data_IF_182398635575
#
_entry.id   IF_182398635575
#
_cell.length_a   1.000
_cell.length_b   1.000
_cell.length_c   1.000
_cell.angle_alpha   90.00
_cell.angle_beta   90.00
_cell.angle_gamma   90.00
#
_symmetry.space_group_name_H-M   'P 1'
#
loop_
_entity.id
_entity.type
_entity.pdbx_description
1 polymer ?
#
# COMPACT_ATOMS: atom_id res chain seq x y z
N UNK A 1 -33.48 -5.38 16.03
CA UNK A 1 -32.28 -5.24 15.01
C UNK A 1 -32.57 -4.45 14.20
N UNK A 2 -31.40 -3.40 13.68
CA UNK A 2 -31.15 -2.46 13.19
C UNK A 2 -30.08 -2.97 11.98
N UNK A 3 -30.54 -3.49 10.81
CA UNK A 3 -29.05 -3.93 10.16
C UNK A 3 -28.74 -2.50 9.66
N UNK A 4 -27.36 -2.06 9.41
CA UNK A 4 -26.77 -0.45 9.31
C UNK A 4 -26.12 -1.23 7.82
N UNK A 5 -27.08 -0.70 6.85
CA UNK A 5 -26.11 -0.61 5.52
C UNK A 5 -24.96 -0.53 5.52
N UNK A 6 -24.23 -1.03 4.00
CA UNK A 6 -22.90 -0.94 4.00
C UNK A 6 -22.75 0.57 3.77
N UNK A 7 -22.01 1.49 4.28
CA UNK A 7 -21.75 2.83 3.93
C UNK A 7 -21.18 3.03 2.43
N UNK A 8 -22.21 3.88 1.77
CA UNK A 8 -21.80 4.03 0.44
C UNK A 8 -20.60 4.61 0.15
N UNK A 9 -19.46 5.19 0.95
CA UNK A 9 -18.34 5.36 0.41
C UNK A 9 -17.43 5.32 2.04
N UNK A 10 -16.06 4.53 1.75
CA UNK A 10 -15.40 4.31 3.27
C UNK A 10 -14.58 5.71 2.58
N UNK A 11 -14.88 6.98 2.14
CA UNK A 11 -14.05 7.89 1.95
C UNK A 11 -14.77 8.92 2.90
N UNK A 12 -16.26 8.74 3.09
CA UNK A 12 -16.87 9.77 4.17
C UNK A 12 -16.74 9.76 5.99
N UNK A 13 -15.87 8.43 6.18
CA UNK A 13 -15.32 8.12 7.30
C UNK A 13 -14.09 9.18 7.94
N UNK A 14 -13.36 9.65 7.04
CA UNK A 14 -12.44 10.69 7.24
C UNK A 14 -12.82 11.86 6.37
N UNK A 15 -13.26 12.95 7.12
CA UNK A 15 -13.61 14.11 5.98
C UNK A 15 -12.17 14.72 5.44
N UNK A 16 -12.22 13.97 4.37
CA UNK A 16 -11.11 14.11 3.29
C UNK A 16 -11.91 14.99 2.01
N UNK A 17 -12.30 16.27 2.09
CA UNK A 17 -13.57 16.78 1.52
C UNK A 17 -12.77 17.00 -0.28
N UNK A 18 -11.56 17.03 -0.15
CA UNK A 18 -10.36 17.30 -1.35
C UNK A 18 -9.54 16.45 -1.23
N UNK A 19 -9.68 15.39 -1.14
CA UNK A 19 -9.26 13.95 -1.35
C UNK A 19 -9.84 13.52 -3.30
N UNK A 20 -8.34 13.18 -3.86
CA UNK A 20 -8.45 12.72 -5.42
C UNK A 20 -8.50 10.79 -5.53
N UNK A 21 -9.48 10.73 -5.79
CA UNK A 21 -9.75 9.29 -5.88
C UNK A 21 -9.45 8.62 -7.63
N UNK A 22 -8.87 7.63 -7.61
CA UNK A 22 -8.84 7.15 -9.03
C UNK A 22 -9.57 5.74 -9.04
N UNK A 23 -10.07 4.85 -9.82
CA UNK A 23 -10.81 3.71 -9.62
C UNK A 23 -11.34 3.43 -8.31
N UNK A 24 -11.61 4.36 -7.67
CA UNK A 24 -12.04 3.94 -5.80
C UNK A 24 -10.70 3.96 -5.29
N UNK A 25 -9.28 3.90 -5.45
CA UNK A 25 -8.17 4.26 -4.88
C UNK A 25 -7.75 5.79 -4.20
N UNK A 26 -7.76 5.86 -3.63
CA UNK A 26 -6.77 7.47 -2.71
C UNK A 26 -5.38 7.54 -3.53
N UNK A 27 -5.39 8.42 -4.51
CA UNK A 27 -4.31 8.78 -4.85
C UNK A 27 -3.57 9.93 -4.20
N UNK A 28 -4.51 11.12 -3.63
CA UNK A 28 -4.09 12.07 -3.02
C UNK A 28 -4.91 12.41 -1.52
N UNK A 29 -4.30 12.62 -0.71
CA UNK A 29 -5.37 12.69 0.47
C UNK A 29 -5.72 14.59 0.45
N UNK A 30 -6.04 15.05 1.15
CA UNK A 30 -6.61 16.80 0.97
C UNK A 30 -5.39 17.56 0.49
N UNK A 31 -6.19 18.03 -0.52
CA UNK A 31 -5.00 19.00 -1.06
C UNK A 31 -5.17 20.28 -0.91
N UNK A 32 -5.48 20.98 0.22
CA UNK A 32 -5.71 21.65 0.52
C UNK A 32 -4.63 21.83 1.80
N UNK A 33 -4.18 20.88 2.39
CA UNK A 33 -3.68 20.81 3.24
C UNK A 33 -1.96 20.54 2.53
N UNK A 34 -0.79 21.51 3.37
CA UNK A 34 0.37 21.08 2.38
C UNK A 34 1.38 19.89 3.36
N UNK A 35 1.16 18.96 3.26
CA UNK A 35 1.01 17.28 3.76
C UNK A 35 2.04 16.27 2.38
N UNK A 36 2.58 15.99 2.55
CA UNK A 36 3.50 14.88 1.80
C UNK A 36 3.41 13.75 2.95
N UNK A 37 2.99 12.59 2.06
CA UNK A 37 3.38 11.07 2.32
C UNK A 37 4.03 10.50 1.96
N UNK A 38 5.43 10.01 2.46
CA UNK A 38 5.98 9.25 2.06
C UNK A 38 5.62 7.94 1.99
N UNK A 39 5.90 6.81 0.68
CA UNK A 39 5.44 5.81 0.94
C UNK A 39 6.63 4.76 0.38
N UNK A 40 7.01 3.47 1.02
CA UNK A 40 7.45 2.98 0.44
C UNK A 40 6.76 1.66 -0.26
N UNK A 41 6.91 0.79 -1.23
CA UNK A 41 6.92 -0.55 -0.76
C UNK A 41 8.10 -1.32 -1.15
N UNK A 42 7.70 -2.62 -0.57
CA UNK A 42 8.73 -3.60 -0.38
C UNK A 42 8.33 -5.27 -0.52
N UNK A 43 9.21 -6.15 -1.53
CA UNK A 43 8.55 -7.17 -1.65
C UNK A 43 9.76 -8.30 -1.65
N UNK A 44 10.84 -8.46 -3.22
CA UNK A 44 11.58 -9.43 -3.76
C UNK A 44 13.26 -8.98 -2.80
N UNK A 45 13.23 -7.49 -2.65
CA UNK A 45 14.60 -7.08 -2.05
C UNK A 45 14.41 -5.81 -0.69
N UNK A 46 15.56 -5.90 -0.70
CA UNK A 46 15.74 -5.07 1.10
C UNK A 46 16.97 -3.74 1.07
N UNK A 47 17.66 -4.11 0.41
CA UNK A 47 18.92 -3.35 -0.19
C UNK A 47 18.83 -2.16 0.38
N UNK A 48 18.20 -1.18 -0.04
CA UNK A 48 17.28 0.54 0.58
C UNK A 48 17.36 0.39 1.68
N UNK A 49 16.79 -0.57 2.12
CA UNK A 49 15.79 -0.81 3.53
C UNK A 49 16.55 -0.39 4.94
N UNK A 50 17.86 -0.35 4.71
CA UNK A 50 18.46 0.41 6.15
C UNK A 50 19.02 1.63 5.95
N UNK A 51 19.38 2.11 4.55
CA UNK A 51 19.92 3.50 4.60
C UNK A 51 18.38 4.35 4.67
N UNK A 52 17.42 3.80 3.98
CA UNK A 52 16.07 4.62 3.85
C UNK A 52 15.78 4.97 5.67
N UNK A 53 15.80 3.52 6.25
CA UNK A 53 15.62 3.75 7.82
C UNK A 53 16.45 4.56 8.30
N UNK A 54 18.02 4.58 7.95
CA UNK A 54 18.57 5.81 9.14
C UNK A 54 18.63 7.05 8.12
N UNK A 55 18.11 7.52 7.00
CA UNK A 55 17.92 9.06 6.25
C UNK A 55 16.84 8.97 7.14
N UNK A 56 15.76 8.50 7.12
CA UNK A 56 14.36 8.86 7.49
C UNK A 56 14.46 9.02 9.15
N UNK A 57 15.46 8.43 10.08
CA UNK A 57 15.42 8.54 11.22
C UNK A 57 16.29 9.90 11.82
N UNK A 58 17.07 9.78 11.14
CA UNK A 58 18.37 12.04 11.53
C UNK A 58 17.52 12.73 10.90
N UNK A 59 16.65 12.51 9.63
CA UNK A 59 15.66 13.44 9.44
C UNK A 59 14.55 14.01 10.29
N UNK A 60 14.14 12.61 11.39
CA UNK A 60 13.09 13.07 11.91
C UNK A 60 11.64 12.78 11.41
N UNK A 61 11.67 12.18 10.10
CA UNK A 61 10.42 12.25 9.55
C UNK A 61 9.74 11.13 9.22
N UNK A 62 8.35 10.33 9.71
CA UNK A 62 7.58 9.43 9.53
C UNK A 62 7.34 9.23 8.46
N UNK A 63 7.25 7.83 7.93
CA UNK A 63 6.78 7.46 6.57
C UNK A 63 5.97 5.91 6.71
N UNK A 64 5.69 5.80 5.41
CA UNK A 64 4.46 4.71 5.48
C UNK A 64 5.24 3.36 4.35
N UNK A 65 5.46 2.36 5.05
CA UNK A 65 5.64 1.07 4.74
C UNK A 65 5.13 -0.15 4.14
N UNK A 66 4.62 -0.07 2.88
CA UNK A 66 3.76 -1.65 2.26
C UNK A 66 4.82 -2.40 1.66
N UNK A 67 4.42 -3.75 2.96
CA UNK A 67 5.22 -4.82 2.41
C UNK A 67 4.73 -6.10 1.95
N UNK A 68 4.94 -7.19 1.26
CA UNK A 68 4.22 -8.20 0.43
C UNK A 68 4.42 -8.91 2.28
N UNK A 69 3.55 -10.42 1.76
CA UNK A 69 3.70 -11.01 2.74
C UNK A 69 4.68 -11.90 2.97
N UNK A 70 5.27 -12.03 1.54
CA UNK A 70 6.56 -12.81 1.52
C UNK A 70 8.22 -12.12 2.65
N UNK A 71 8.10 -10.28 2.22
CA UNK A 71 9.07 -9.60 2.40
C UNK A 71 8.28 -9.50 4.27
N UNK A 72 7.52 -10.18 4.75
CA UNK A 72 7.15 -10.01 5.84
C UNK A 72 7.90 -11.15 6.90
N UNK A 73 7.26 -12.48 6.06
CA UNK A 73 8.05 -13.70 6.18
C UNK A 73 9.62 -13.84 6.35
N UNK A 74 10.40 -13.06 5.21
CA UNK A 74 11.62 -13.01 5.26
C UNK A 74 12.15 -12.79 6.64
N UNK A 75 13.04 -13.65 7.22
CA UNK A 75 13.91 -13.80 8.18
C UNK A 75 15.10 -12.49 8.06
N UNK A 76 15.69 -12.10 6.83
CA UNK A 76 16.71 -11.38 6.98
C UNK A 76 15.77 -9.85 7.28
N UNK A 77 14.30 -10.02 6.72
CA UNK A 77 13.43 -8.74 7.04
C UNK A 77 13.42 -8.18 8.48
N UNK A 78 13.46 -8.99 8.78
CA UNK A 78 12.81 -8.83 10.40
C UNK A 78 13.36 -7.94 11.12
N UNK A 79 14.73 -7.81 11.49
CA UNK A 79 15.18 -6.73 12.53
C UNK A 79 15.14 -5.30 11.42
N UNK A 80 14.49 -5.09 10.26
CA UNK A 80 14.28 -3.98 9.50
C UNK A 80 13.12 -3.21 9.76
N UNK A 81 11.92 -4.48 9.69
CA UNK A 81 10.46 -4.29 10.21
C UNK A 81 10.23 -3.90 11.29
N UNK A 82 11.19 -4.27 12.76
CA UNK A 82 11.04 -4.32 14.02
C UNK A 82 11.58 -2.97 14.23
N UNK A 83 12.71 -2.57 13.64
CA UNK A 83 13.18 -0.88 13.74
C UNK A 83 12.01 0.09 13.22
N UNK A 84 11.71 -0.42 12.32
CA UNK A 84 10.55 0.49 11.11
C UNK A 84 9.42 0.52 12.52
N UNK A 85 8.27 -0.19 13.01
CA UNK A 85 7.77 0.01 13.69
C UNK A 85 7.96 0.36 15.48
N UNK A 86 8.82 0.68 15.57
CA UNK A 86 9.66 0.87 17.03
C UNK A 86 9.90 2.58 16.74
N UNK A 87 10.65 2.89 15.50
CA UNK A 87 10.55 4.34 15.19
C UNK A 87 9.21 4.91 15.28
N UNK A 88 7.96 4.37 14.99
CA UNK A 88 7.03 5.06 14.83
C UNK A 88 5.68 5.18 13.41
N UNK A 89 7.14 4.17 12.62
CA UNK A 89 6.08 4.46 11.12
C UNK A 89 5.11 3.42 11.03
N UNK A 90 4.36 3.75 9.83
CA UNK A 90 3.25 2.85 9.36
C UNK A 90 3.81 1.67 8.52
N UNK A 91 3.26 0.86 8.80
CA UNK A 91 3.49 -0.65 8.63
C UNK A 91 2.02 -1.24 7.79
N UNK A 92 1.61 -1.54 6.89
CA UNK A 92 0.52 -2.27 5.58
C UNK A 92 0.59 -2.72 4.73
N UNK A 93 -0.03 -3.63 4.48
CA UNK A 93 -0.07 -4.95 3.74
C UNK A 93 0.34 -4.36 2.29
N UNK A 94 0.82 -4.69 1.57
CA UNK A 94 1.03 -4.55 0.15
C UNK A 94 1.34 -6.21 -0.54
N UNK A 95 -0.06 -7.06 -0.69
CA UNK A 95 -0.25 -8.39 -0.98
C UNK A 95 0.42 -9.48 -0.23
N UNK A 96 -0.13 -10.48 -0.17
CA UNK A 96 0.90 -12.18 0.18
C UNK A 96 1.69 -12.04 -0.75
N UNK A 97 1.63 -12.57 -2.03
CA UNK A 97 1.94 -13.13 -3.06
C UNK A 97 2.54 -12.31 -4.02
N UNK A 98 2.19 -10.54 -3.89
CA UNK A 98 2.35 -10.14 -5.10
C UNK A 98 1.68 -9.69 -6.20
N UNK A 99 0.47 -10.69 -5.87
CA UNK A 99 -0.12 -11.23 -7.58
C UNK A 99 -0.83 -10.15 -8.29
N UNK A 100 -0.74 -10.27 -9.76
CA UNK A 100 -1.63 -8.56 -10.34
C UNK A 100 -3.10 -9.51 -10.21
N UNK A 101 -3.72 -8.14 -9.78
CA UNK A 101 -5.14 -8.24 -10.02
C UNK A 101 -6.13 -7.93 -10.70
N UNK A 102 -5.02 -6.94 -11.66
CA UNK A 102 -6.52 -6.67 -12.77
C UNK A 102 -4.90 -6.50 -14.14
N UNK A 103 -5.52 -6.68 -15.57
CA UNK A 103 -4.85 -6.86 -16.38
C UNK A 103 -4.17 -5.82 -16.62
N UNK A 104 -3.26 -5.64 -16.99
CA UNK A 104 -2.42 -4.15 -17.79
C UNK A 104 -2.48 -4.37 -19.35
N UNK A 105 -3.06 -5.10 -19.99
CA UNK A 105 -3.85 -4.63 -21.63
C UNK A 105 -5.06 -4.27 -21.60
N UNK A 106 -5.70 -4.81 -20.29
CA UNK A 106 -7.63 -4.21 -20.58
C UNK A 106 -7.57 -3.86 -18.61
N UNK A 107 -7.50 -2.80 -18.27
CA UNK A 107 -7.68 -2.70 -16.69
C UNK A 107 -9.08 -3.08 -16.41
N UNK A 108 -9.91 -3.46 -16.92
CA UNK A 108 -11.31 -3.78 -16.10
C UNK A 108 -11.43 -4.89 -16.20
N UNK A 109 -10.45 -5.51 -16.76
CA UNK A 109 -10.50 -6.97 -16.73
C UNK A 109 -10.04 -7.46 -15.43
N UNK A 110 -9.96 -8.51 -14.68
CA UNK A 110 -9.62 -9.25 -13.47
C UNK A 110 -8.76 -10.22 -13.72
N UNK A 111 -7.20 -10.43 -12.68
CA UNK A 111 -6.78 -11.13 -13.10
C UNK A 111 -6.65 -12.74 -11.88
N UNK A 112 -7.62 -12.19 -10.82
CA UNK A 112 -8.04 -12.99 -10.02
C UNK A 112 -9.13 -13.53 -9.73
N UNK A 113 -9.85 -14.12 -8.73
CA UNK A 113 -11.12 -14.13 -8.09
C UNK A 113 -11.06 -13.09 -7.12
N UNK A 114 -12.43 -12.78 -6.61
CA UNK A 114 -12.75 -12.23 -5.32
C UNK A 114 -11.80 -13.15 -4.20
N UNK A 115 -12.32 -14.23 -4.00
CA UNK A 115 -11.71 -15.30 -2.94
C UNK A 115 -10.30 -15.25 -2.55
N UNK A 116 -9.60 -15.23 -4.00
CA UNK A 116 -8.18 -15.07 -4.51
C UNK A 116 -7.38 -14.31 -4.26
N UNK A 117 -8.37 -12.81 -4.46
CA UNK A 117 -7.70 -11.35 -3.78
C UNK A 117 -7.80 -11.54 -2.11
N UNK A 118 -9.22 -11.71 -1.85
CA UNK A 118 -9.42 -11.86 -0.57
C UNK A 118 -8.35 -12.98 0.47
N UNK A 119 -8.03 -13.74 0.34
CA UNK A 119 -7.15 -14.46 0.91
C UNK A 119 -5.86 -13.88 0.69
N UNK A 120 -5.34 -13.58 -0.13
CA UNK A 120 -3.82 -13.22 -0.58
C UNK A 120 -3.80 -11.52 0.64
N UNK A 121 -5.05 -10.86 0.45
CA UNK A 121 -4.84 -10.16 1.71
C UNK A 121 -4.60 -10.17 2.68
N UNK A 122 -5.79 -11.48 3.44
CA UNK A 122 -5.89 -11.81 4.46
C UNK A 122 -4.56 -13.14 4.77
N UNK A 123 -3.94 -13.53 4.05
CA UNK A 123 -2.51 -13.60 4.40
C UNK A 123 -1.19 -13.43 4.55
N UNK A 124 -1.64 -11.96 4.17
CA UNK A 124 -0.48 -10.79 4.54
C UNK A 124 -0.68 -10.16 5.82
N UNK A 125 -2.10 -9.96 6.06
CA UNK A 125 -1.69 -9.70 7.59
C UNK A 125 -1.73 -10.61 8.54
N UNK A 126 -2.30 -12.12 8.00
CA UNK A 126 -1.30 -12.96 9.10
C UNK A 126 -0.03 -12.78 9.62
N UNK A 127 0.72 -12.35 8.35
CA UNK A 127 2.61 -12.30 8.79
C UNK A 127 2.57 -11.17 9.50
N UNK A 128 1.25 -10.07 9.25
CA UNK A 128 1.59 -8.87 10.10
C UNK A 128 1.51 -8.93 11.22
N UNK A 129 0.95 -9.98 11.46
CA UNK A 129 0.33 -10.21 13.28
C UNK A 129 1.30 -10.63 14.11
N UNK A 130 2.52 -11.15 13.59
CA UNK A 130 3.94 -11.68 13.88
C UNK A 130 4.60 -10.55 14.61
N UNK A 131 4.39 -9.27 13.56
CA UNK A 131 4.88 -7.61 13.82
C UNK A 131 4.18 -7.62 15.15
N UNK A 132 3.05 -7.57 15.80
CA UNK A 132 2.34 -7.21 16.60
C UNK A 132 1.19 -6.06 15.85
N UNK A 133 1.06 -6.21 14.35
CA UNK A 133 0.47 -5.24 13.82
C UNK A 133 -1.13 -6.18 13.31
N UNK A 134 -1.80 -5.01 13.53
CA UNK A 134 -3.17 -5.74 13.56
C UNK A 134 -4.40 -4.78 12.46
N UNK A 135 -4.95 -5.10 12.13
CA UNK A 135 -5.99 -4.82 11.08
C UNK A 135 -6.67 -3.30 11.20
N UNK A 136 -6.83 -3.18 12.99
CA UNK A 136 -7.12 -1.71 13.05
C UNK A 136 -6.13 -0.73 13.33
N UNK A 137 -5.05 -1.02 13.22
CA UNK A 137 -3.81 -0.04 13.25
C UNK A 137 -3.14 -0.18 11.75
N UNK A 138 -3.68 -0.41 10.51
CA UNK A 138 -3.53 -0.85 9.34
C UNK A 138 -4.24 -1.26 8.40
N UNK A 139 -5.44 0.32 8.23
CA UNK A 139 -6.53 0.33 7.39
C UNK A 139 -5.41 0.89 5.88
N UNK A 140 -4.75 0.93 5.30
CA UNK A 140 -4.51 1.41 4.36
C UNK A 140 -3.62 0.18 3.69
N UNK A 141 -4.12 -0.21 2.58
CA UNK A 141 -3.85 -1.29 1.46
C UNK A 141 -3.15 -0.26 0.07
N UNK A 142 -1.81 -1.23 -0.43
CA UNK A 142 -1.28 -0.41 -1.84
C UNK A 142 -1.22 -1.81 -2.59
N UNK A 143 -1.68 -1.82 -3.43
CA UNK A 143 -1.90 -2.70 -4.38
C UNK A 143 -0.32 -3.13 -5.17
N UNK A 144 0.11 -4.58 -5.23
CA UNK A 144 0.33 -4.68 -5.98
C UNK A 144 1.10 -3.90 -7.17
N UNK A 145 2.54 -3.98 -7.76
CA UNK A 145 2.48 -3.26 -8.76
C UNK A 145 2.11 -1.39 -9.17
N UNK A 146 1.23 -0.96 -7.99
CA UNK A 146 0.49 0.24 -7.83
C UNK A 146 -0.49 -0.30 -8.80
N UNK A 147 -1.12 -1.32 -9.48
CA UNK A 147 -1.79 -1.65 -10.56
C UNK A 147 -3.65 -2.06 -10.02
N UNK A 148 -4.61 -1.30 -10.18
CA UNK A 148 -5.92 -1.98 -9.66
C UNK A 148 -7.09 -0.91 -10.40
N UNK A 149 -7.89 -1.76 -10.43
CA UNK A 149 -9.33 -1.32 -11.35
C UNK A 149 -10.47 -1.03 -9.76
N UNK A 150 -11.48 -0.38 -10.62
CA UNK A 150 -12.96 0.15 -9.30
C UNK A 150 -13.19 -1.39 -8.42
N UNK A 151 -13.02 -2.72 -9.14
CA UNK A 151 -13.42 -3.79 -8.52
C UNK A 151 -12.96 -3.94 -7.66
N UNK A 152 -11.39 -3.74 -7.81
CA UNK A 152 -10.40 -4.22 -7.09
C UNK A 152 -10.41 -3.47 -5.52
N UNK A 153 -10.95 -1.89 -5.75
CA UNK A 153 -10.87 -1.26 -4.79
C UNK A 153 -12.37 -2.07 -4.13
N UNK A 154 -13.38 -1.58 -4.51
CA UNK A 154 -14.72 -2.45 -4.26
C UNK A 154 -14.29 -3.10 -2.96
N UNK A 155 -13.66 -4.30 -3.47
CA UNK A 155 -13.38 -5.91 -2.65
C UNK A 155 -12.52 -5.14 -1.36
N UNK A 156 -11.49 -4.18 -1.53
CA UNK A 156 -10.71 -3.66 -0.49
C UNK A 156 -11.75 -2.71 0.46
N UNK A 157 -12.53 -1.93 0.26
CA UNK A 157 -13.70 -1.56 0.93
C UNK A 157 -14.65 -2.68 1.57
N UNK A 158 -14.94 -3.41 1.10
CA UNK A 158 -15.75 -4.76 1.58
C UNK A 158 -15.11 -4.82 2.84
N UNK A 159 -13.60 -5.17 2.83
CA UNK A 159 -12.85 -5.96 3.98
C UNK A 159 -12.51 -4.58 4.80
N UNK A 160 -13.30 -3.54 4.31
CA UNK A 160 -13.01 -2.57 5.82
C UNK A 160 -11.76 -1.41 5.38
N UNK A 161 -11.03 -1.47 4.48
CA UNK A 161 -9.64 -0.91 4.22
C UNK A 161 -10.12 -0.24 3.36
N UNK A 162 -9.14 0.66 3.31
CA UNK A 162 -9.04 1.69 1.77
C UNK A 162 -7.76 1.82 1.24
N UNK A 163 -7.90 1.55 0.02
CA UNK A 163 -6.90 1.01 -1.00
C UNK A 163 -6.16 2.28 -1.52
N UNK A 164 -5.15 2.89 -1.74
CA UNK A 164 -4.14 3.62 -1.76
C UNK A 164 -3.68 3.72 -2.71
N UNK A 165 -3.17 5.01 -3.67
CA UNK A 165 -1.81 4.34 -4.30
C UNK A 165 -1.21 5.82 -4.16
N UNK A 166 -0.01 5.75 -5.05
CA UNK A 166 1.26 7.33 -5.02
C UNK A 166 0.39 8.24 -6.18
N UNK A 167 0.42 9.54 -6.17
CA UNK A 167 0.69 10.94 -6.97
C UNK A 167 1.26 10.79 -7.82
N UNK A 168 0.33 10.38 -9.58
CA UNK A 168 0.87 10.22 -10.51
C UNK A 168 1.89 11.46 -11.24
N UNK A 169 2.77 11.80 -11.56
CA UNK A 169 3.67 12.67 -12.55
C UNK A 169 4.88 13.11 -11.60
N UNK A 170 5.36 12.86 -10.67
CA UNK A 170 6.25 13.29 -10.07
C UNK A 170 8.04 12.06 -10.47
N UNK A 171 7.74 10.81 -10.81
CA UNK A 171 8.19 10.04 -11.57
C UNK A 171 9.04 9.13 -10.13
N UNK A 172 9.17 9.83 -9.09
CA UNK A 172 9.35 9.00 -7.86
C UNK A 172 8.96 7.29 -7.40
N UNK A 173 8.29 6.87 -8.30
CA UNK A 173 8.02 5.90 -8.53
C UNK A 173 8.69 4.58 -9.39
N UNK A 174 8.96 5.09 -10.55
CA UNK A 174 10.35 4.64 -11.52
C UNK A 174 12.02 4.41 -11.17
N UNK A 175 11.85 3.84 -9.61
CA UNK A 175 13.64 3.19 -9.19
C UNK A 175 13.57 2.02 -9.98
N UNK A 176 12.45 1.20 -10.35
CA UNK A 176 13.04 0.22 -11.43
C UNK A 176 13.74 0.28 -12.74
N UNK A 177 13.50 1.39 -12.84
CA UNK A 177 14.33 2.30 -14.27
C UNK A 177 15.69 2.73 -13.87
N UNK A 178 17.03 2.45 -14.84
CA UNK A 178 18.16 2.73 -14.48
C UNK A 178 18.46 3.86 -15.95
N UNK A 179 19.65 4.84 -15.59
CA UNK A 179 19.62 5.95 -16.58
C UNK A 179 20.13 5.19 -18.15
N UNK A 180 20.92 3.94 -17.89
CA UNK A 180 21.07 3.40 -18.83
C UNK A 180 20.28 2.35 -19.61
N UNK A 181 18.41 2.34 -19.17
CA UNK A 181 17.51 1.31 -20.09
C UNK A 181 16.98 2.09 -20.55
N UNK A 182 17.40 3.12 -20.95
CA UNK A 182 16.64 4.01 -22.13
C UNK A 182 15.24 4.55 -21.96
N UNK A 183 14.84 4.26 -20.58
CA UNK A 183 13.02 4.47 -20.16
C UNK A 183 13.52 5.51 -19.25
N UNK A 184 14.64 6.19 -18.65
CA UNK A 184 14.70 7.70 -18.34
C UNK A 184 14.64 8.51 -19.38
N UNK A 185 13.40 9.06 -19.88
CA UNK A 185 13.28 10.37 -20.54
C UNK A 185 13.18 11.43 -19.11
N UNK A 186 13.84 12.71 -18.97
CA UNK A 186 14.20 13.66 -18.29
C UNK A 186 12.51 14.69 -18.35
#
# INVERSE_FOLDING_TARGET
MASVAPAQDPGKAYSLNHAIFRYGGLERADTIEKNIYLTFTGGDFNDGGKWINRVLQRQGVPAHFFFTGDFYRSPENKKLIKKLRKQGHYLGPHSDKHLLYASWTNRDSLMVSKEEFTSDLINNYKEMTAFGINKKEALFFMPPYEWYNQQISNWTAELGLILINYTPGTRSNADYTTPDKGEFRP
#
